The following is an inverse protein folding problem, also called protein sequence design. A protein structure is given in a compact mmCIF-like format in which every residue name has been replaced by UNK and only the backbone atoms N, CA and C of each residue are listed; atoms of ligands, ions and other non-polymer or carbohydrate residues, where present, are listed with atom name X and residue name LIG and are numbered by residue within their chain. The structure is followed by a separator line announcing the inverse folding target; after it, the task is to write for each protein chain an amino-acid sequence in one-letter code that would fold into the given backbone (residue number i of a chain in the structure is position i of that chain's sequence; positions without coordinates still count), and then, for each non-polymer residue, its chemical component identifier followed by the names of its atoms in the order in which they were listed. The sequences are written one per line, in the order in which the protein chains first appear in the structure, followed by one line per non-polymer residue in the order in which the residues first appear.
data_IF_335483296935
#
_entry.id   IF_335483296935
#
_cell.length_a   1.000
_cell.length_b   1.000
_cell.length_c   1.000
_cell.angle_alpha   90.00
_cell.angle_beta   90.00
_cell.angle_gamma   90.00
#
_symmetry.space_group_name_H-M   'P 1'
#
loop_
_entity.id
_entity.type
_entity.pdbx_description
1 polymer ?
#
# COMPACT_ATOMS: atom_id res chain seq x y z
N UNK A 1 12.08 11.87 0.88
CA UNK A 1 11.75 10.24 0.98
C UNK A 1 11.04 9.90 -0.02
N UNK A 2 10.56 8.99 -0.29
CA UNK A 2 9.96 8.14 -1.32
C UNK A 2 8.95 7.46 -1.03
N UNK A 3 8.36 6.68 -1.70
CA UNK A 3 6.57 5.75 -1.18
C UNK A 3 6.72 4.64 -2.51
N UNK A 4 5.99 3.73 -1.99
CA UNK A 4 5.15 2.85 -2.31
C UNK A 4 3.67 2.69 -2.42
N UNK A 5 2.59 3.36 -3.28
CA UNK A 5 1.60 3.00 -3.34
C UNK A 5 1.45 2.24 -4.01
N UNK A 6 0.09 1.25 -3.80
CA UNK A 6 -0.78 0.15 -4.02
C UNK A 6 -2.33 0.41 -3.98
N UNK A 7 -2.69 0.64 -4.84
CA UNK A 7 -3.85 0.80 -5.17
C UNK A 7 -4.59 -0.60 -5.30
N UNK A 8 -5.96 -1.05 -4.99
CA UNK A 8 -6.38 -2.02 -5.39
C UNK A 8 -8.32 -2.39 -5.19
N UNK A 9 -8.55 -3.61 -5.56
CA UNK A 9 -9.68 -4.11 -4.97
C UNK A 9 -10.07 -5.25 -4.47
N UNK A 10 -10.98 -6.39 -4.52
CA UNK A 10 -10.75 -7.32 -3.97
C UNK A 10 -12.06 -7.93 -5.51
N UNK A 11 -11.71 -9.43 -5.27
CA UNK A 11 -12.75 -9.90 -6.37
C UNK A 11 -13.95 -9.44 -5.77
N UNK A 12 -14.81 -10.10 -7.01
CA UNK A 12 -16.67 -10.30 -6.59
C UNK A 12 -16.75 -11.04 -5.84
N UNK A 13 -17.32 -11.30 -4.55
CA UNK A 13 -17.84 -12.71 -3.77
C UNK A 13 -16.42 -12.56 -2.41
N UNK A 14 -15.62 -11.60 -2.51
CA UNK A 14 -15.05 -11.98 -1.61
C UNK A 14 -15.59 -11.27 0.53
N UNK A 15 -14.73 -12.18 0.93
CA UNK A 15 -15.16 -11.55 2.66
C UNK A 15 -14.08 -10.49 2.79
N UNK A 16 -15.10 -9.15 2.73
CA UNK A 16 -14.17 -7.87 3.46
C UNK A 16 -13.79 -7.82 4.80
N UNK A 17 -15.00 -8.13 5.40
CA UNK A 17 -14.34 -8.30 6.84
C UNK A 17 -13.01 -9.19 7.42
N UNK A 18 -13.15 -10.46 6.26
CA UNK A 18 -12.12 -11.67 6.92
C UNK A 18 -10.72 -10.89 6.74
N UNK A 19 -10.84 -10.25 4.93
CA UNK A 19 -9.69 -9.64 4.29
C UNK A 19 -8.65 -8.02 5.53
N UNK A 20 -9.90 -7.36 6.00
CA UNK A 20 -9.72 -6.26 6.87
C UNK A 20 -8.83 -6.91 8.30
N UNK A 21 -9.35 -7.78 8.63
CA UNK A 21 -8.69 -9.04 9.93
C UNK A 21 -7.62 -9.04 9.90
N UNK A 22 -7.18 -10.08 8.59
CA UNK A 22 -5.82 -10.37 8.50
C UNK A 22 -4.80 -8.99 8.15
N UNK A 23 -5.34 -7.90 7.03
CA UNK A 23 -4.58 -7.08 6.58
C UNK A 23 -3.69 -6.14 7.64
N UNK A 24 -4.93 -6.07 8.76
CA UNK A 24 -4.97 -4.57 9.96
C UNK A 24 -4.31 -5.51 11.19
N UNK A 25 -3.84 -6.61 10.87
CA UNK A 25 -3.05 -8.12 12.03
C UNK A 25 -2.47 -8.61 11.47
N UNK A 26 -1.58 -9.83 10.57
CA UNK A 26 -1.05 -10.63 10.25
C UNK A 26 -0.03 -9.94 9.18
N UNK A 27 -0.91 -9.28 8.14
CA UNK A 27 -0.01 -8.61 7.07
C UNK A 27 0.20 -7.48 7.73
N UNK A 28 -0.05 -6.37 8.37
CA UNK A 28 0.43 -5.22 8.84
C UNK A 28 1.86 -5.76 9.49
N UNK A 29 2.02 -6.51 10.48
CA UNK A 29 3.26 -7.20 11.02
C UNK A 29 4.01 -7.78 10.20
N UNK A 30 3.49 -8.34 9.13
CA UNK A 30 4.52 -8.59 8.43
C UNK A 30 5.35 -7.90 7.76
N UNK A 31 4.17 -6.75 7.13
CA UNK A 31 5.20 -5.43 6.57
C UNK A 31 6.18 -4.86 7.35
N UNK A 32 5.35 -4.75 8.79
CA UNK A 32 6.74 -3.98 9.25
C UNK A 32 8.17 -4.79 9.58
N UNK A 33 8.14 -6.34 9.53
CA UNK A 33 9.84 -6.47 8.83
C UNK A 33 10.47 -6.21 8.00
N UNK A 34 9.82 -5.24 6.75
CA UNK A 34 10.33 -4.77 5.46
C UNK A 34 11.75 -3.78 6.11
N UNK A 35 12.58 -4.50 4.89
CA UNK A 35 14.29 -3.67 5.25
C UNK A 35 14.07 -2.37 4.16
N UNK A 36 14.35 -1.21 5.74
CA UNK A 36 14.06 -0.28 5.10
C UNK A 36 12.89 0.62 5.08
N UNK A 37 11.20 0.09 5.99
CA UNK A 37 10.50 0.16 5.86
C UNK A 37 10.62 1.62 6.85
N UNK A 38 10.27 2.69 6.72
CA UNK A 38 9.86 3.68 8.07
C UNK A 38 8.42 3.54 8.17
N UNK A 39 7.40 3.77 7.57
CA UNK A 39 6.28 3.28 7.78
C UNK A 39 5.06 3.13 6.20
N UNK A 40 3.93 2.44 7.66
CA UNK A 40 3.45 1.54 6.13
C UNK A 40 1.99 2.08 6.97
N UNK A 41 1.24 3.15 5.92
CA UNK A 41 -0.67 3.21 6.24
C UNK A 41 -1.24 2.42 5.03
N UNK A 42 -2.52 2.08 5.43
CA UNK A 42 -3.50 1.42 4.85
C UNK A 42 -4.77 1.94 4.85
N UNK A 43 -5.15 2.33 3.74
CA UNK A 43 -6.70 3.07 3.81
C UNK A 43 -7.78 2.34 3.10
N UNK A 44 -9.21 2.70 3.48
CA UNK A 44 -10.07 2.58 2.92
C UNK A 44 -10.58 3.71 1.90
N UNK A 45 -10.40 3.74 0.93
CA UNK A 45 -10.89 4.80 0.21
C UNK A 45 -12.53 5.05 0.43
N UNK A 46 -12.86 5.57 0.28
CA UNK A 46 -14.72 6.24 1.17
C UNK A 46 -15.49 6.94 -0.50
N UNK A 47 -14.58 7.86 -0.93
CA UNK A 47 -15.41 8.72 -2.17
C UNK A 47 -14.20 8.52 -2.92
N UNK A 48 -14.98 9.36 -4.03
CA UNK A 48 -14.32 9.51 -5.40
C UNK A 48 -14.96 10.87 -5.85
N UNK A 49 -14.28 11.67 -6.12
CA UNK A 49 -15.29 13.04 -6.44
C UNK A 49 -15.91 12.82 -7.62
N UNK A 50 -17.21 12.80 -7.73
CA UNK A 50 -17.53 13.15 -9.23
C UNK A 50 -17.98 11.84 -9.53
N UNK A 51 -17.50 10.40 -9.16
CA UNK A 51 -18.02 9.24 -9.68
C UNK A 51 -18.99 8.68 -8.57
N UNK A 52 -20.12 7.74 -9.13
CA UNK A 52 -20.63 7.05 -8.32
C UNK A 52 -20.14 6.39 -7.57
N UNK A 53 -18.82 5.62 -7.30
CA UNK A 53 -17.98 4.66 -6.54
C UNK A 53 -16.52 4.78 -7.00
N UNK A 54 -15.46 4.65 -5.69
CA UNK A 54 -14.03 5.14 -5.98
C UNK A 54 -14.00 3.94 -7.59
N UNK A 55 -12.89 4.06 -8.10
CA UNK A 55 -12.32 3.29 -8.73
C UNK A 55 -11.62 2.00 -7.98
N UNK A 56 -10.99 1.83 -6.81
CA UNK A 56 -10.27 1.39 -6.33
C UNK A 56 -10.83 1.46 -4.82
N UNK A 57 -10.77 0.18 -3.60
CA UNK A 57 -11.45 0.32 -2.13
C UNK A 57 -9.79 0.88 -1.24
N UNK A 58 -9.15 0.14 -1.93
CA UNK A 58 -7.68 -0.60 -0.91
C UNK A 58 -6.63 0.71 -1.13
N UNK A 59 -6.03 1.35 -0.45
CA UNK A 59 -4.48 1.80 -0.51
C UNK A 59 -3.80 1.35 0.15
N UNK A 60 -2.56 0.83 0.21
CA UNK A 60 -1.42 1.25 0.82
C UNK A 60 -0.20 2.05 0.56
N UNK A 61 0.10 3.01 1.85
CA UNK A 61 1.19 3.42 1.37
C UNK A 61 2.34 2.77 2.09
N UNK A 62 3.58 2.35 1.56
CA UNK A 62 4.79 2.38 2.04
C UNK A 62 6.42 3.50 1.90
N UNK A 63 6.95 3.93 2.80
CA UNK A 63 7.56 4.88 2.86
C UNK A 63 9.10 4.65 2.94
N UNK A 64 10.40 5.25 2.37
CA UNK A 64 11.71 4.76 2.26
C UNK A 64 12.17 5.91 2.41
N UNK A 65 13.14 5.93 2.65
CA UNK A 65 14.46 6.94 3.14
C UNK A 65 14.91 7.46 1.64
N UNK A 66 14.85 6.33 1.08
CA UNK A 66 15.63 7.03 -0.22
C UNK A 66 15.25 5.47 -1.70
N UNK A 67 15.24 5.97 -2.44
CA UNK A 67 14.71 5.07 -3.82
C UNK A 67 15.48 3.75 -4.27
N UNK A 68 17.13 4.25 -3.66
CA UNK A 68 17.69 2.66 -3.67
C UNK A 68 17.13 1.54 -2.98
N UNK A 69 16.66 2.09 -1.89
CA UNK A 69 16.16 1.21 -0.42
C UNK A 69 15.20 0.69 -1.01
N UNK A 70 13.63 1.31 -1.90
CA UNK A 70 13.06 1.27 -1.97
C UNK A 70 13.15 -0.05 -3.00
N UNK A 71 13.79 0.23 -4.05
CA UNK A 71 14.13 -0.40 -5.64
C UNK A 71 14.49 -1.63 -4.46
N UNK A 72 15.45 -1.75 -3.72
CA UNK A 72 16.07 -2.92 -2.97
C UNK A 72 15.00 -3.96 -2.57
N UNK A 73 13.92 -3.56 -2.00
CA UNK A 73 13.19 -4.33 -1.36
C UNK A 73 11.95 -4.78 -2.34
N UNK A 74 12.05 -3.62 -3.05
CA UNK A 74 10.84 -4.18 -3.94
C UNK A 74 10.73 -4.86 -5.48
N UNK A 75 12.16 -4.99 -5.84
CA UNK A 75 12.46 -5.69 -7.50
C UNK A 75 13.51 -7.04 -6.69
N UNK A 76 13.29 -7.26 -5.31
CA UNK A 76 13.91 -8.16 -4.69
C UNK A 76 13.35 -9.83 -5.55
N UNK A 77 13.75 -10.85 -6.28
CA UNK A 77 13.44 -11.93 -6.94
C UNK A 77 12.07 -12.37 -5.64
N UNK A 78 12.70 -12.40 -4.80
CA UNK A 78 12.03 -13.46 -3.23
C UNK A 78 10.72 -12.83 -3.10
N UNK A 79 10.94 -11.26 -2.84
CA UNK A 79 9.68 -10.32 -2.68
C UNK A 79 8.74 -10.72 -4.04
N UNK A 80 9.06 -10.59 -5.13
CA UNK A 80 8.25 -10.64 -6.49
C UNK A 80 7.97 -11.64 -6.36
N UNK A 81 8.13 -12.81 -6.44
CA UNK A 81 7.28 -14.45 -5.66
C UNK A 81 6.46 -14.24 -5.04
N UNK A 82 6.48 -13.62 -3.99
CA UNK A 82 5.49 -13.85 -2.61
C UNK A 82 4.60 -12.85 -3.60
N UNK A 83 4.91 -11.57 -4.03
CA UNK A 83 3.88 -10.61 -4.46
C UNK A 83 2.83 -11.50 -5.54
N UNK A 84 3.34 -12.07 -6.34
CA UNK A 84 2.67 -12.61 -7.63
C UNK A 84 1.68 -13.39 -6.90
N UNK A 85 1.74 -14.43 -5.69
CA UNK A 85 0.32 -15.03 -4.99
C UNK A 85 -0.20 -14.28 -4.32
N UNK A 86 0.20 -13.19 -4.14
CA UNK A 86 -0.84 -12.21 -3.40
C UNK A 86 -1.38 -11.54 -4.55
N UNK A 87 -0.94 -11.40 -5.54
CA UNK A 87 -1.77 -10.80 -6.23
C UNK A 87 -2.88 -11.72 -6.80
N UNK A 88 -3.30 -13.17 -6.78
CA UNK A 88 -3.97 -14.10 -6.96
C UNK A 88 -5.02 -13.17 -6.02
N UNK A 89 -5.02 -12.80 -5.13
CA UNK A 89 -6.22 -12.69 -4.20
C UNK A 89 -6.65 -11.48 -4.25
N UNK A 90 -6.17 -10.43 -5.06
CA UNK A 90 -6.55 -9.23 -5.03
C UNK A 90 -7.33 -9.25 -6.56
N UNK A 91 -8.13 -7.88 -6.74
CA UNK A 91 -8.59 -7.32 -8.22
C UNK A 91 -7.77 -5.91 -8.89
N UNK A 92 -7.29 -5.46 -9.82
CA UNK A 92 -7.18 -4.24 -10.01
C UNK A 92 -5.82 -3.72 -9.94
N UNK A 93 -5.00 -4.61 -9.44
CA UNK A 93 -3.83 -3.94 -8.56
C UNK A 93 -3.38 -3.01 -9.29
N UNK A 94 -2.92 -1.42 -8.78
CA UNK A 94 -2.09 -0.67 -9.17
C UNK A 94 -0.74 -0.11 -8.12
N UNK A 95 0.44 -0.70 -9.17
CA UNK A 95 1.87 -0.17 -7.82
C UNK A 95 2.45 1.08 -8.51
N UNK A 96 2.66 2.11 -8.15
CA UNK A 96 3.19 3.23 -7.82
C UNK A 96 4.38 3.93 -7.03
N UNK A 97 5.58 4.23 -7.85
CA UNK A 97 6.71 4.52 -6.57
C UNK A 97 6.76 6.19 -6.79
N UNK A 98 6.97 7.13 -6.14
CA UNK A 98 6.71 8.34 -6.12
C UNK A 98 8.19 8.66 -5.18
N UNK A 99 8.82 9.75 -5.76
CA UNK A 99 9.61 10.84 -5.32
C UNK A 99 8.97 11.82 -4.78
N UNK A 100 9.73 12.29 -3.44
CA UNK A 100 9.00 13.40 -2.75
C UNK A 100 10.07 14.72 -3.41
N UNK A 101 9.28 15.63 -3.96
CA UNK A 101 9.87 16.49 -5.05
C UNK A 101 9.95 17.75 -3.60
N UNK A 102 8.61 17.61 -2.66
CA UNK A 102 8.38 18.99 -1.76
C UNK A 102 7.87 18.83 -0.86
N UNK A 103 8.12 19.12 0.79
CA UNK A 103 6.96 18.53 1.42
C UNK A 103 6.91 20.05 2.30
N UNK A 104 5.84 20.17 2.86
CA UNK A 104 5.28 21.41 3.63
C UNK A 104 4.83 20.94 5.38
N UNK A 105 4.99 20.93 6.21
CA UNK A 105 4.52 20.54 7.21
C UNK A 105 4.00 22.22 8.14
N UNK A 106 2.55 22.07 8.05
CA UNK A 106 1.62 22.80 8.80
C UNK A 106 1.51 22.26 10.31
N UNK A 107 2.24 23.48 11.13
CA UNK A 107 2.28 23.24 12.75
C UNK A 107 0.83 23.29 13.41
N UNK A 108 0.05 21.87 13.67
CA UNK A 108 -1.17 22.45 14.41
C UNK A 108 -1.08 23.11 15.85
N UNK A 109 -2.09 24.06 16.22
CA UNK A 109 -1.88 24.64 17.05
C UNK A 109 -2.74 23.53 18.69
N UNK A 110 -2.32 23.27 19.27
CA UNK A 110 -2.62 23.06 20.32
C UNK A 110 -4.06 23.48 20.85
#
# INVERSE_FOLDING_TARGET
MVKLTVMYNLPPGADHEAFLRWRTTEHQQDNLAIPGLIKTDFYIIQEAWQQPTPPYRYMTEAYFLDMETLRAFFYDPEYQAKLREWLKMIADPVFLISEEVITSVVRETP
#
